data_IF_043840694043
#
_entry.id   IF_043840694043
#
_cell.length_a   1.000
_cell.length_b   1.000
_cell.length_c   1.000
_cell.angle_alpha   90.00
_cell.angle_beta   90.00
_cell.angle_gamma   90.00
#
_symmetry.space_group_name_H-M   'P 1'
#
loop_
_entity.id
_entity.type
_entity.pdbx_description
1 polymer ?
#
# COMPACT_ATOMS: atom_id res chain seq x y z
N UNK A 1 5.12 4.68 17.91
CA UNK A 1 6.42 3.98 16.79
C UNK A 1 6.64 4.97 15.89
N UNK A 2 7.57 5.00 15.33
CA UNK A 2 8.13 6.10 14.32
C UNK A 2 7.41 5.50 13.29
N UNK A 3 7.26 6.49 12.10
CA UNK A 3 6.75 6.37 10.40
C UNK A 3 7.47 5.18 10.03
N UNK A 4 9.34 5.13 9.84
CA UNK A 4 9.88 4.66 9.70
C UNK A 4 10.87 3.32 10.06
N UNK A 5 9.60 2.81 11.31
CA UNK A 5 9.81 1.77 11.76
C UNK A 5 8.33 0.99 11.67
N UNK A 6 7.09 1.98 11.50
CA UNK A 6 6.40 1.21 10.93
C UNK A 6 6.40 0.77 9.22
N UNK A 7 7.19 1.69 8.71
CA UNK A 7 7.51 1.47 6.97
C UNK A 7 8.27 -0.46 6.61
N UNK A 8 8.73 -0.42 7.89
CA UNK A 8 9.97 -1.42 7.70
C UNK A 8 8.91 -2.52 7.99
N UNK A 9 8.21 -2.21 9.30
CA UNK A 9 7.32 -3.70 9.53
C UNK A 9 5.99 -4.23 8.71
N UNK A 10 5.45 -2.99 8.13
CA UNK A 10 4.93 -3.35 6.90
C UNK A 10 5.32 -3.75 5.35
N UNK A 11 6.93 -3.86 5.05
CA UNK A 11 7.82 -3.72 4.17
C UNK A 11 7.98 -5.21 4.58
N UNK A 12 8.53 -5.47 5.61
CA UNK A 12 8.58 -7.49 5.82
C UNK A 12 7.49 -7.97 5.68
N UNK A 13 6.06 -7.76 6.28
CA UNK A 13 4.93 -8.07 6.48
C UNK A 13 4.79 -8.53 5.25
N UNK A 14 4.85 -7.60 4.26
CA UNK A 14 4.27 -7.64 2.53
C UNK A 14 5.66 -9.00 1.65
N UNK A 15 6.73 -8.83 2.11
CA UNK A 15 7.49 -9.68 1.82
C UNK A 15 7.33 -11.03 1.95
N UNK A 16 6.62 -11.58 3.24
CA UNK A 16 6.37 -12.61 3.82
C UNK A 16 4.50 -13.17 3.17
N UNK A 17 3.51 -12.15 2.72
CA UNK A 17 2.74 -12.61 1.73
C UNK A 17 2.69 -12.31 0.64
N UNK A 18 3.71 -11.81 0.18
CA UNK A 18 4.16 -12.06 -1.60
C UNK A 18 3.58 -13.53 -2.44
N UNK A 19 4.22 -14.53 -1.83
CA UNK A 19 3.84 -15.38 -2.56
C UNK A 19 2.33 -16.28 -2.17
N UNK A 20 1.64 -15.44 -1.33
CA UNK A 20 0.65 -15.78 -1.11
C UNK A 20 -0.76 -15.02 -1.97
N UNK A 21 -0.82 -13.91 -2.95
CA UNK A 21 -1.28 -13.00 -3.32
C UNK A 21 -1.36 -13.62 -4.55
N UNK A 22 -2.42 -14.13 -4.96
CA UNK A 22 -3.03 -14.88 -6.24
C UNK A 22 -2.81 -13.94 -7.64
N UNK A 23 -3.01 -12.66 -7.43
CA UNK A 23 -2.79 -11.30 -8.70
C UNK A 23 -1.84 -10.04 -7.89
N UNK A 24 -1.08 -9.65 -8.47
CA UNK A 24 -0.12 -8.69 -8.39
C UNK A 24 -0.15 -7.48 -9.69
N UNK A 25 -1.48 -6.52 -9.65
CA UNK A 25 -1.58 -5.40 -10.34
C UNK A 25 -2.35 -4.62 -10.18
N UNK A 26 -3.51 -3.97 -11.12
CA UNK A 26 -4.55 -3.37 -10.83
C UNK A 26 -5.26 -4.01 -9.53
N UNK A 27 -6.26 -3.83 -8.78
CA UNK A 27 -7.10 -4.46 -8.20
C UNK A 27 -7.77 -3.70 -7.30
N UNK A 28 -9.25 -4.12 -6.89
CA UNK A 28 -10.03 -3.97 -5.85
C UNK A 28 -9.79 -4.54 -4.89
N UNK A 29 -9.53 -3.95 -3.34
CA UNK A 29 -8.81 -4.56 -2.33
C UNK A 29 -9.72 -5.13 -1.01
N UNK A 30 -11.19 -4.64 -1.41
CA UNK A 30 -12.32 -5.39 -0.53
C UNK A 30 -13.63 -5.05 -1.05
N UNK A 31 -14.73 -5.85 -1.72
CA UNK A 31 -15.80 -5.75 -2.27
C UNK A 31 -16.88 -6.49 -1.66
N UNK A 32 -17.46 -5.97 -0.91
CA UNK A 32 -18.83 -6.89 -0.10
C UNK A 32 -19.90 -5.94 0.54
N UNK A 33 -21.00 -6.25 0.59
CA UNK A 33 -21.89 -6.13 1.34
C UNK A 33 -22.11 -6.23 3.08
N UNK A 34 -21.74 -5.29 3.67
CA UNK A 34 -22.14 -5.54 5.66
C UNK A 34 -23.42 -5.34 5.60
N UNK A 35 -24.44 -6.01 5.81
CA UNK A 35 -25.78 -5.76 6.68
C UNK A 35 -25.33 -5.40 8.30
N UNK A 36 -25.61 -4.84 8.60
CA UNK A 36 -26.03 -4.35 10.65
C UNK A 36 -24.91 -4.05 11.18
N UNK A 37 -24.12 -3.10 10.92
CA UNK A 37 -22.90 -2.33 11.56
C UNK A 37 -23.47 -1.76 12.87
N UNK A 38 -24.33 -0.76 13.03
CA UNK A 38 -24.67 0.32 14.07
C UNK A 38 -24.37 0.02 15.35
N UNK A 39 -24.31 -1.41 15.70
CA UNK A 39 -23.63 -1.74 17.39
C UNK A 39 -22.49 -1.99 16.97
N UNK A 40 -21.58 -2.00 16.07
CA UNK A 40 -20.35 -2.49 15.91
C UNK A 40 -19.12 -1.76 15.62
N UNK A 41 -19.33 -0.34 15.60
CA UNK A 41 -18.61 0.49 14.98
C UNK A 41 -17.22 0.06 15.76
N UNK A 42 -16.59 0.22 16.82
CA UNK A 42 -15.82 -0.19 17.32
C UNK A 42 -15.38 -1.51 17.26
N UNK A 43 -15.43 -2.33 16.49
CA UNK A 43 -15.41 -3.59 16.35
C UNK A 43 -14.40 -4.16 14.78
N UNK A 44 -13.53 -5.32 15.10
CA UNK A 44 -12.79 -5.37 13.92
C UNK A 44 -14.00 -6.21 12.87
N UNK A 45 -13.66 -5.32 11.50
CA UNK A 45 -14.56 -5.80 10.44
C UNK A 45 -14.05 -6.88 10.24
N UNK A 46 -13.08 -7.81 10.21
CA UNK A 46 -12.90 -8.85 9.59
C UNK A 46 -14.00 -10.16 10.55
N UNK A 47 -14.77 -9.87 11.59
CA UNK A 47 -15.72 -10.46 12.38
C UNK A 47 -16.96 -10.36 11.54
N UNK A 48 -17.33 -9.74 10.90
CA UNK A 48 -18.32 -9.20 10.62
C UNK A 48 -18.53 -8.90 8.76
N UNK A 49 -17.41 -9.52 8.10
CA UNK A 49 -17.68 -9.91 6.42
C UNK A 49 -17.45 -11.34 6.63
N UNK A 50 -19.11 -11.70 6.06
CA UNK A 50 -19.76 -13.01 5.91
C UNK A 50 -18.97 -13.90 4.71
N UNK A 51 -18.53 -13.13 3.08
CA UNK A 51 -17.77 -13.57 2.59
C UNK A 51 -16.39 -11.91 1.96
N UNK A 52 -15.51 -13.18 1.95
CA UNK A 52 -14.41 -11.62 1.27
C UNK A 52 -14.29 -12.31 -0.06
N UNK A 53 -15.01 -11.61 -1.14
CA UNK A 53 -14.69 -12.11 -2.58
C UNK A 53 -13.16 -12.06 -2.94
N UNK A 54 -12.62 -13.44 -3.23
CA UNK A 54 -10.94 -13.81 -3.18
C UNK A 54 -10.48 -13.26 -4.49
N UNK A 55 -10.60 -11.54 -4.86
CA UNK A 55 -10.20 -10.49 -5.82
C UNK A 55 -8.77 -10.72 -5.01
N UNK A 56 -7.79 -11.51 -4.76
CA UNK A 56 -6.15 -11.40 -4.03
C UNK A 56 -5.24 -10.62 -5.25
N UNK A 57 -5.92 -9.55 -5.79
CA UNK A 57 -4.84 -9.08 -6.78
C UNK A 57 -4.62 -7.22 -5.92
N UNK A 58 -3.33 -7.48 -5.82
CA UNK A 58 -2.99 -6.01 -5.26
C UNK A 58 -1.58 -5.42 -5.79
N UNK A 59 -1.94 -3.93 -5.98
CA UNK A 59 -1.07 -3.35 -6.45
C UNK A 59 0.07 -2.68 -4.88
N UNK A 60 1.47 -2.00 -5.16
CA UNK A 60 2.00 -2.03 -4.22
C UNK A 60 1.40 -1.36 -2.80
N UNK A 61 0.59 -0.12 -3.11
CA UNK A 61 -0.07 0.55 -1.89
C UNK A 61 -0.92 -0.57 -1.33
N UNK A 62 -1.92 -1.56 -1.78
CA UNK A 62 -2.52 -2.39 -1.44
C UNK A 62 -2.12 -3.28 -0.89
N UNK A 63 -0.91 -3.77 -1.29
CA UNK A 63 -0.17 -4.94 -0.42
C UNK A 63 0.13 -4.32 0.98
N UNK A 64 0.93 -3.32 0.94
CA UNK A 64 1.00 -2.26 2.17
C UNK A 64 0.54 -2.05 3.09
N UNK A 65 -1.07 -1.91 2.41
CA UNK A 65 -2.45 -1.95 3.30
C UNK A 65 -2.86 -2.63 4.23
N UNK A 66 -2.68 -4.36 3.43
CA UNK A 66 -3.23 -5.50 3.89
C UNK A 66 -2.20 -5.77 5.01
N UNK A 67 -0.89 -5.56 4.23
CA UNK A 67 0.15 -5.25 5.82
C UNK A 67 -0.19 -4.55 6.75
N UNK A 68 -0.99 -3.07 6.64
CA UNK A 68 -0.37 -2.33 7.65
C UNK A 68 -1.67 -3.09 8.42
N UNK A 69 -2.42 -3.28 8.32
CA UNK A 69 -3.84 -4.35 8.75
C UNK A 69 -3.58 -5.11 9.81
N UNK A 70 -2.33 -6.06 9.14
CA UNK A 70 -2.33 -7.27 9.41
C UNK A 70 -1.31 -7.06 10.55
N UNK A 71 -0.51 -6.13 10.81
CA UNK A 71 0.58 -6.24 11.98
C UNK A 71 0.12 -5.05 12.83
N UNK A 72 -1.05 -4.00 12.38
CA UNK A 72 -1.14 -3.14 13.34
C UNK A 72 -2.18 -3.45 13.72
N UNK A 73 -3.20 -3.93 13.81
CA UNK A 73 -4.42 -4.58 13.97
C UNK A 73 -5.31 -3.92 14.24
N UNK A 74 -5.67 -2.61 13.08
CA UNK A 74 -6.76 -1.79 13.73
C UNK A 74 -7.66 -1.47 12.26
N UNK A 75 -8.31 -1.73 11.73
CA UNK A 75 -9.09 -1.60 10.93
C UNK A 75 -10.66 -2.18 11.63
N UNK A 76 -10.90 -1.00 11.98
CA UNK A 76 -12.35 -0.50 12.89
C UNK A 76 -13.43 -0.49 11.62
N UNK A 77 -14.54 -0.70 12.33
CA UNK A 77 -15.99 -0.57 11.32
C UNK A 77 -16.13 0.98 10.79
N UNK A 78 -16.26 1.74 11.82
CA UNK A 78 -16.07 3.00 11.96
C UNK A 78 -15.37 3.66 10.98
N UNK A 79 -14.11 2.94 10.94
CA UNK A 79 -12.60 3.72 10.17
C UNK A 79 -13.37 3.53 8.18
N UNK A 80 -14.23 2.13 8.19
CA UNK A 80 -14.89 1.98 6.96
C UNK A 80 -16.02 3.26 6.27
N UNK A 81 -17.04 2.69 7.50
CA UNK A 81 -18.22 3.81 7.80
C UNK A 81 -18.57 5.14 7.21
N UNK A 82 -16.89 5.75 8.01
CA UNK A 82 -16.88 7.23 7.73
C UNK A 82 -16.35 7.37 6.09
N UNK A 83 -15.21 6.56 5.90
CA UNK A 83 -15.19 6.60 3.83
C UNK A 83 -16.39 6.45 3.30
N UNK A 84 -17.10 5.58 3.72
CA UNK A 84 -18.39 5.12 2.45
C UNK A 84 -19.29 5.96 2.17
N UNK A 85 -19.42 7.13 3.08
CA UNK A 85 -20.21 8.33 2.81
C UNK A 85 -22.06 8.65 3.89
N UNK A 86 -21.98 7.85 4.83
CA UNK A 86 -22.79 7.63 5.66
C UNK A 86 -23.65 6.41 5.40
N UNK A 87 -24.35 5.71 6.47
CA UNK A 87 -25.58 4.94 6.05
C UNK A 87 -26.83 5.12 6.43
N UNK A 88 -27.32 4.68 5.29
CA UNK A 88 -28.90 4.71 5.06
C UNK A 88 -29.85 3.88 5.78
N UNK A 89 -30.36 4.04 6.86
CA UNK A 89 -31.10 2.74 7.49
C UNK A 89 -32.03 1.43 6.41
N UNK A 90 -31.26 0.20 6.39
CA UNK A 90 -31.86 -0.68 5.82
C UNK A 90 -31.38 -1.15 4.62
N UNK A 91 -30.01 -0.16 3.78
CA UNK A 91 -29.24 -0.86 2.84
C UNK A 91 -28.26 -1.47 3.28
N UNK A 92 -28.06 -2.65 2.25
CA UNK A 92 -26.44 -3.09 2.65
C UNK A 92 -25.27 -2.17 2.27
N UNK A 93 -24.61 -2.21 3.28
CA UNK A 93 -22.99 -0.88 2.79
C UNK A 93 -22.46 -1.81 1.72
N UNK A 94 -22.58 -1.59 0.84
CA UNK A 94 -21.14 -2.26 0.27
C UNK A 94 -19.83 -1.26 0.12
N UNK A 95 -18.90 -1.81 0.73
CA UNK A 95 -17.28 -1.43 0.63
C UNK A 95 -16.74 -1.36 -0.82
N UNK A 96 -16.63 -0.47 -1.03
CA UNK A 96 -15.20 -0.19 -1.95
C UNK A 96 -14.02 -0.10 -1.86
N UNK A 97 -13.40 -0.72 -1.26
CA UNK A 97 -12.06 0.37 -0.87
C UNK A 97 -11.21 0.39 -1.94
N UNK A 98 -10.88 1.41 -2.32
CA UNK A 98 -9.81 1.81 -3.54
C UNK A 98 -8.90 2.74 -3.14
N UNK A 99 -7.97 3.30 -3.55
CA UNK A 99 -5.86 3.22 -3.76
C UNK A 99 -6.29 4.74 -3.10
N UNK A 100 -7.76 5.71 -2.50
CA UNK A 100 -8.01 6.79 -2.01
C UNK A 100 -8.75 6.87 -0.75
N UNK A 101 -9.02 7.93 0.33
CA UNK A 101 -9.27 7.67 0.93
C UNK A 101 -9.18 6.86 2.23
N UNK A 102 -9.73 5.97 2.75
CA UNK A 102 -8.66 4.73 4.18
C UNK A 102 -7.63 4.23 4.03
N UNK A 103 -7.57 3.79 2.31
CA UNK A 103 -6.33 3.33 2.28
C UNK A 103 -4.35 4.74 2.54
N UNK A 104 -5.02 5.41 1.62
CA UNK A 104 -3.91 6.56 1.91
C UNK A 104 -3.70 7.16 3.00
N UNK A 105 -5.27 7.24 4.16
CA UNK A 105 -4.64 7.66 5.21
C UNK A 105 -4.00 6.74 6.54
N UNK A 106 -4.36 5.51 6.38
CA UNK A 106 -3.63 4.37 7.31
C UNK A 106 -2.29 4.53 6.52
N UNK A 107 -1.99 4.59 5.50
CA UNK A 107 -0.55 4.69 5.07
C UNK A 107 0.52 5.46 5.07
N UNK A 108 -0.43 7.15 5.59
CA UNK A 108 0.27 7.83 5.63
C UNK A 108 0.74 8.40 7.12
N UNK A 109 0.14 7.27 8.11
CA UNK A 109 0.69 6.97 9.17
C UNK A 109 2.21 6.22 9.33
N UNK A 110 2.69 5.80 8.17
CA UNK A 110 3.95 4.71 7.86
C UNK A 110 4.68 5.63 6.43
N UNK A 111 3.92 5.92 6.02
CA UNK A 111 4.67 7.33 4.81
C UNK A 111 4.53 8.13 4.43
N UNK A 112 5.19 9.24 3.89
CA UNK A 112 4.95 10.38 3.20
C UNK A 112 4.22 10.46 2.07
N UNK A 113 3.29 11.64 1.70
CA UNK A 113 2.74 11.35 0.57
C UNK A 113 3.75 10.98 -0.71
N UNK A 114 4.63 11.72 -0.94
CA UNK A 114 5.59 11.35 -1.94
C UNK A 114 6.35 9.99 -1.59
N UNK A 115 6.07 9.46 -1.07
CA UNK A 115 7.03 7.98 -0.68
C UNK A 115 5.78 6.83 -0.99
N UNK A 116 4.26 7.18 -1.00
CA UNK A 116 3.80 6.27 -1.44
C UNK A 116 3.36 6.77 -2.82
N UNK A 117 3.64 8.21 -3.81
CA UNK A 117 3.93 7.68 -4.52
C UNK A 117 4.86 7.25 -5.65
N UNK A 118 5.80 7.49 -5.50
CA UNK A 118 7.56 6.83 -5.44
C UNK A 118 6.86 5.35 -5.59
N UNK A 119 6.49 5.11 -4.64
CA UNK A 119 6.26 3.34 -4.57
C UNK A 119 5.27 3.09 -5.36
N UNK A 120 4.34 4.00 -5.70
CA UNK A 120 3.40 3.78 -6.96
C UNK A 120 3.87 3.25 -7.98
N UNK A 121 4.25 4.44 -8.62
CA UNK A 121 5.45 4.87 -9.86
C UNK A 121 5.98 3.84 -10.28
N UNK A 122 6.66 3.37 -8.98
CA UNK A 122 8.13 2.03 -9.40
C UNK A 122 7.40 0.75 -9.81
N UNK A 123 6.18 0.88 -8.95
CA UNK A 123 5.58 -0.71 -8.89
C UNK A 123 4.96 -0.67 -10.29
N UNK A 124 3.79 0.52 -10.78
CA UNK A 124 3.39 0.81 -12.19
C UNK A 124 4.20 0.48 -13.15
N UNK A 125 5.91 1.25 -13.19
CA UNK A 125 6.20 2.15 -14.06
C UNK A 125 5.77 3.14 -14.82
N UNK A 126 4.86 4.18 -14.16
CA UNK A 126 4.30 4.91 -14.65
C UNK A 126 3.86 5.86 -14.30
N UNK A 127 3.56 7.32 -14.48
CA UNK A 127 3.41 8.44 -13.91
C UNK A 127 1.95 8.52 -13.49
N UNK A 128 1.63 7.70 -12.60
CA UNK A 128 0.10 7.91 -12.00
C UNK A 128 -0.51 9.17 -11.65
N UNK A 129 0.40 10.12 -10.99
CA UNK A 129 0.09 11.34 -10.85
C UNK A 129 -0.76 12.04 -11.95
N UNK A 130 -2.06 11.44 -11.77
CA UNK A 130 -3.24 11.76 -12.72
C UNK A 130 -3.46 13.78 -12.79
N UNK A 131 -2.97 14.01 -11.51
CA UNK A 131 -4.10 15.84 -11.48
C UNK A 131 -3.39 16.61 -10.81
N UNK A 132 -1.92 16.72 -10.55
CA UNK A 132 -1.29 18.07 -9.87
C UNK A 132 -0.16 18.45 -10.53
N UNK A 133 -0.08 19.14 -11.81
CA UNK A 133 0.72 20.16 -12.53
C UNK A 133 2.30 20.40 -12.01
N UNK A 134 2.37 19.53 -13.26
CA UNK A 134 4.10 20.38 -13.88
C UNK A 134 5.18 19.90 -13.06
N UNK A 135 5.44 19.03 -13.04
CA UNK A 135 7.06 18.41 -12.58
C UNK A 135 7.46 17.10 -12.43
N UNK A 136 7.43 16.17 -13.40
CA UNK A 136 8.07 14.83 -13.29
C UNK A 136 9.74 15.00 -12.26
N UNK A 137 9.67 14.93 -11.17
CA UNK A 137 10.84 15.30 -10.19
C UNK A 137 11.72 14.23 -10.91
N UNK A 138 12.89 14.70 -10.47
CA UNK A 138 13.74 13.19 -11.22
C UNK A 138 13.75 12.62 -10.13
N UNK A 139 13.42 12.61 -8.92
CA UNK A 139 12.74 11.06 -8.12
C UNK A 139 11.94 10.41 -8.97
N UNK A 140 10.74 10.95 -8.98
CA UNK A 140 9.32 9.90 -10.01
C UNK A 140 10.15 9.16 -11.57
N UNK A 141 10.82 9.98 -12.63
CA UNK A 141 12.01 9.21 -13.12
C UNK A 141 12.66 7.95 -12.53
N UNK A 142 13.40 8.15 -12.05
CA UNK A 142 14.05 7.29 -11.23
C UNK A 142 13.17 6.10 -10.70
N UNK A 143 12.30 6.26 -9.99
CA UNK A 143 10.98 5.40 -9.65
C UNK A 143 10.65 4.56 -10.58
N UNK A 144 10.27 5.25 -11.76
CA UNK A 144 9.92 4.55 -13.17
C UNK A 144 10.93 3.81 -13.50
N UNK A 145 12.33 4.01 -13.58
CA UNK A 145 13.55 3.18 -13.85
C UNK A 145 13.60 1.97 -12.86
N UNK A 146 13.59 2.56 -11.74
CA UNK A 146 13.45 1.42 -10.75
C UNK A 146 12.58 0.50 -11.21
N UNK A 147 11.57 0.37 -11.32
CA UNK A 147 10.36 -0.62 -11.93
C UNK A 147 10.77 -1.11 -12.99
N UNK A 148 11.33 -0.67 -13.68
CA UNK A 148 11.44 -1.55 -15.69
C UNK A 148 12.62 -2.13 -15.06
N UNK A 149 13.11 -2.14 -14.34
CA UNK A 149 14.53 -3.20 -14.11
C UNK A 149 14.03 -4.74 -13.36
N UNK A 150 11.92 -4.79 -13.31
CA UNK A 150 11.79 -5.96 -13.29
C UNK A 150 10.73 -5.87 -13.92
N UNK A 151 10.65 -7.32 -14.89
CA UNK A 151 9.20 -7.24 -15.90
C UNK A 151 7.87 -7.45 -14.92
N UNK A 152 8.64 -8.49 -14.31
CA UNK A 152 7.47 -9.33 -13.23
C UNK A 152 6.98 -8.52 -11.68
N UNK A 153 5.19 -8.25 -11.68
CA UNK A 153 5.17 -7.42 -11.08
C UNK A 153 5.39 -7.75 -9.18
N UNK A 154 5.51 -9.53 -9.29
CA UNK A 154 5.64 -10.15 -8.41
C UNK A 154 7.40 -9.31 -7.44
N UNK A 155 8.20 -9.49 -8.71
CA UNK A 155 9.53 -9.29 -8.32
C UNK A 155 9.80 -7.65 -8.45
N UNK A 156 9.10 -6.78 -8.82
CA UNK A 156 9.09 -5.52 -8.71
C UNK A 156 8.20 -5.07 -7.54
N UNK A 157 7.44 -5.68 -6.62
CA UNK A 157 6.69 -5.48 -5.32
C UNK A 157 7.99 -5.95 -4.54
N UNK A 158 8.26 -7.27 -4.99
CA UNK A 158 9.70 -7.43 -4.14
C UNK A 158 10.94 -6.65 -4.06
N UNK A 159 11.39 -6.31 -5.31
CA UNK A 159 12.38 -4.96 -4.67
C UNK A 159 12.55 -3.97 -3.99
N UNK A 160 10.76 -3.15 -4.55
CA UNK A 160 10.74 -2.19 -3.51
C UNK A 160 10.40 -2.33 -2.08
N UNK A 161 10.13 -3.42 -1.77
CA UNK A 161 10.02 -3.34 -0.14
C UNK A 161 11.54 -3.87 0.39
N UNK A 162 12.44 -4.66 -0.49
CA UNK A 162 13.72 -4.81 0.13
C UNK A 162 14.24 -3.31 -0.03
N UNK A 163 14.33 -2.64 -0.74
CA UNK A 163 14.38 -1.24 -0.65
C UNK A 163 14.42 -0.72 0.42
N UNK A 164 13.03 -0.30 0.99
CA UNK A 164 11.96 0.09 2.05
C UNK A 164 12.82 -0.54 2.79
N UNK A 165 13.28 -2.07 3.59
CA UNK A 165 13.97 -2.12 4.55
C UNK A 165 15.13 -1.84 4.47
N UNK A 166 16.07 -1.73 3.43
CA UNK A 166 17.52 -1.18 3.55
C UNK A 166 17.67 0.08 3.43
N UNK A 167 16.92 1.18 3.44
CA UNK A 167 16.93 2.12 3.76
C UNK A 167 15.67 2.82 5.17
N UNK A 168 15.95 2.15 5.90
CA UNK A 168 15.31 2.25 7.06
C UNK A 168 13.52 2.73 7.12
N UNK A 169 13.21 2.31 6.57
CA UNK A 169 11.40 2.92 5.89
C UNK A 169 11.25 3.78 5.20
N UNK A 170 12.32 4.43 3.81
CA UNK A 170 12.40 5.02 3.01
C UNK A 170 12.70 4.64 1.73
N UNK A 171 11.39 4.38 0.48
CA UNK A 171 11.75 3.75 -0.92
C UNK A 171 12.72 4.64 -1.22
N UNK A 172 13.72 4.52 -2.21
CA UNK A 172 14.96 5.24 -2.51
C UNK A 172 15.35 4.58 -3.60
N UNK A 173 15.00 5.15 -5.02
CA UNK A 173 15.19 4.53 -6.31
C UNK A 173 16.53 4.18 -6.78
N UNK A 174 17.32 5.67 -6.31
CA UNK A 174 18.72 6.08 -6.83
C UNK A 174 19.28 5.60 -5.77
N UNK A 175 19.35 4.75 -4.78
CA UNK A 175 20.25 4.11 -3.94
C UNK A 175 21.95 4.28 -4.70
N UNK A 176 22.66 5.17 -5.16
CA UNK A 176 24.04 5.81 -5.19
C UNK A 176 24.67 4.33 -5.03
N UNK A 177 25.31 3.51 -6.20
CA UNK A 177 26.39 2.72 -5.63
C UNK A 177 27.44 3.03 -4.93
N UNK A 178 27.09 3.06 -3.51
CA UNK A 178 28.49 3.06 -2.66
C UNK A 178 29.80 3.32 -3.20
N UNK A 179 30.21 4.55 -3.77
CA UNK A 179 31.57 4.23 -4.42
C UNK A 179 32.64 3.55 -3.57
N UNK A 180 32.92 2.36 -3.32
CA UNK A 180 33.78 1.64 -2.84
C UNK A 180 34.89 2.80 -2.73
N UNK A 181 35.18 3.07 -1.97
CA UNK A 181 36.77 4.16 -1.39
C UNK A 181 37.74 3.29 -2.37
N UNK A 182 38.28 3.77 -3.55
CA UNK A 182 39.40 3.26 -3.50
C UNK A 182 40.84 3.61 -3.03
N UNK A 183 41.22 2.82 -1.48
CA UNK A 183 42.27 2.98 -1.05
C UNK A 183 43.49 2.79 -1.93
N UNK A 184 43.97 3.95 -2.74
CA UNK A 184 45.36 3.90 -3.79
C UNK A 184 46.37 3.89 -2.18
N UNK A 185 46.62 2.40 -2.08
CA UNK A 185 48.33 2.36 -1.50
C UNK A 185 49.15 3.18 -2.71
#
# INVERSE_FOLDING_TARGET
MKKSEMAVAIAKDVLKWIPKYKDIGHSRYMQGDITCLKDKEDSQAQKHTKEIVKNCGVCALGACFVSYINVFNKLKISDIIDDCGGYFEGDPLTIDLEREGLIKDKLLKAFSQTQLDLIEAAFERDDLTIDWQDSTSSSMEEAIEFGERYNDSRERLRAIMKNIIKNNGKFVPNAKKTKKLAISQ
#
